data_IF_667122086179
#
_entry.id   IF_667122086179
#
_cell.length_a   1.000
_cell.length_b   1.000
_cell.length_c   1.000
_cell.angle_alpha   90.00
_cell.angle_beta   90.00
_cell.angle_gamma   90.00
#
_symmetry.space_group_name_H-M   'P 1'
#
loop_
_entity.id
_entity.type
_entity.pdbx_description
1 polymer ?
#
# COMPACT_ATOMS: atom_id res chain seq x y z
N UNK A 1 7.62 13.42 7.19
CA UNK A 1 6.76 13.12 6.56
C UNK A 1 5.92 14.39 5.70
N UNK A 2 5.68 14.80 4.53
CA UNK A 2 4.33 16.11 4.67
C UNK A 2 3.37 15.85 4.57
N UNK A 3 2.02 15.80 4.34
CA UNK A 3 0.87 15.27 4.48
C UNK A 3 0.47 15.19 2.91
N UNK A 4 1.06 16.12 2.07
CA UNK A 4 0.75 15.79 1.04
C UNK A 4 1.48 14.71 0.35
N UNK A 5 2.50 14.22 0.91
CA UNK A 5 2.72 12.76 0.61
C UNK A 5 1.87 10.94 0.69
N UNK A 6 0.91 11.63 1.40
CA UNK A 6 -0.07 10.29 1.67
C UNK A 6 -1.24 10.14 0.94
N UNK A 7 -1.36 9.28 0.19
CA UNK A 7 -2.56 8.86 -0.58
C UNK A 7 -3.79 8.12 -0.51
N UNK A 8 -3.25 7.45 0.57
CA UNK A 8 -4.45 6.28 1.17
C UNK A 8 -3.85 6.21 3.15
N UNK A 9 -5.13 6.00 4.10
CA UNK A 9 -5.44 6.05 4.85
C UNK A 9 -6.37 5.47 5.45
N UNK A 10 -6.44 4.41 6.37
CA UNK A 10 -7.19 3.34 7.14
C UNK A 10 -6.98 3.05 8.38
N UNK A 11 -7.68 3.15 9.54
CA UNK A 11 -8.09 2.46 10.83
C UNK A 11 -8.09 1.06 10.65
N UNK A 12 -7.42 0.13 11.32
CA UNK A 12 -7.60 -1.30 11.56
C UNK A 12 -7.37 -1.76 12.72
N UNK A 13 -8.20 -2.41 13.68
CA UNK A 13 -7.74 -2.35 14.94
C UNK A 13 -6.96 -1.60 15.93
N UNK A 14 -8.09 -0.51 15.35
CA UNK A 14 -7.14 0.91 16.21
C UNK A 14 -6.17 1.06 16.16
N UNK A 15 -5.65 0.90 14.90
CA UNK A 15 -4.06 1.84 14.60
C UNK A 15 -4.12 1.75 12.90
N UNK A 16 -3.40 2.95 12.98
CA UNK A 16 -3.45 4.10 11.87
C UNK A 16 -2.03 3.82 10.84
N UNK A 17 -2.79 2.92 9.20
CA UNK A 17 -2.12 2.96 8.36
C UNK A 17 -2.29 4.01 7.25
N UNK A 18 -1.06 4.23 6.66
CA UNK A 18 -0.80 5.24 5.54
C UNK A 18 -0.20 4.52 4.65
N UNK A 19 -0.73 4.67 3.04
CA UNK A 19 -0.06 5.02 2.28
C UNK A 19 0.47 5.90 1.56
N UNK A 20 1.68 6.11 1.43
CA UNK A 20 2.87 7.23 1.04
C UNK A 20 3.63 6.83 0.41
N UNK A 21 3.53 8.17 -0.93
CA UNK A 21 4.45 8.34 -1.84
C UNK A 21 5.93 8.94 -0.85
N UNK A 22 7.06 8.63 -0.69
CA UNK A 22 8.28 8.91 0.00
C UNK A 22 9.20 9.39 -1.39
N UNK A 23 10.36 10.07 -1.22
CA UNK A 23 11.04 10.67 -2.05
C UNK A 23 11.98 9.79 -3.39
N UNK A 24 11.43 8.37 -2.92
CA UNK A 24 11.80 7.23 -3.69
C UNK A 24 10.96 6.78 -4.72
N UNK A 25 10.93 5.59 -5.72
CA UNK A 25 10.39 5.36 -6.62
C UNK A 25 9.03 4.56 -6.34
N UNK A 26 9.26 4.42 -4.87
CA UNK A 26 7.68 3.11 -4.47
C UNK A 26 6.77 3.59 -3.56
N UNK A 27 6.36 3.49 -3.78
CA UNK A 27 4.55 3.51 -2.81
C UNK A 27 4.90 2.72 -1.45
N UNK A 28 4.72 3.04 0.22
CA UNK A 28 4.81 2.29 0.87
C UNK A 28 3.57 2.73 1.65
N UNK A 29 3.39 1.19 2.63
CA UNK A 29 2.53 1.35 3.77
C UNK A 29 3.01 0.87 4.58
N UNK A 30 2.82 2.35 5.77
CA UNK A 30 3.65 2.78 6.73
C UNK A 30 2.51 2.40 8.54
N UNK A 31 2.80 2.12 9.44
CA UNK A 31 1.97 1.33 10.41
C UNK A 31 2.51 3.12 11.01
N UNK A 32 1.55 3.77 11.51
CA UNK A 32 1.94 5.22 12.53
C UNK A 32 2.91 4.85 13.66
N UNK A 33 1.77 3.90 14.25
CA UNK A 33 2.12 3.36 15.77
C UNK A 33 3.66 3.31 15.89
N UNK A 34 4.30 2.63 14.85
CA UNK A 34 5.80 2.05 14.97
C UNK A 34 6.62 3.07 14.18
N UNK A 35 6.20 3.74 13.21
CA UNK A 35 6.94 4.49 12.16
C UNK A 35 7.59 3.04 10.63
N UNK A 36 7.09 2.50 10.88
CA UNK A 36 8.13 1.31 10.44
C UNK A 36 7.06 1.49 8.75
N UNK A 37 7.65 1.43 7.83
CA UNK A 37 7.04 1.17 6.42
C UNK A 37 7.57 -0.14 5.52
N UNK A 38 6.65 -0.25 4.83
CA UNK A 38 7.12 -1.74 3.93
C UNK A 38 6.74 -1.36 2.23
N UNK A 39 7.39 -1.74 1.31
CA UNK A 39 7.44 -1.09 -0.09
C UNK A 39 6.05 -2.45 -0.45
N UNK A 40 5.15 -1.34 -0.78
CA UNK A 40 3.62 -2.26 -1.26
C UNK A 40 3.95 -3.40 -2.14
N UNK A 41 4.88 -3.10 -2.84
CA UNK A 41 5.61 -4.06 -4.15
C UNK A 41 5.86 -5.16 -3.46
N UNK A 42 6.53 -5.35 -2.04
CA UNK A 42 6.54 -6.56 -1.34
C UNK A 42 5.70 -6.82 -0.20
N UNK A 43 4.99 -6.43 -0.24
CA UNK A 43 3.58 -6.43 1.57
C UNK A 43 3.09 -7.54 1.11
N UNK A 44 3.16 -8.61 1.98
CA UNK A 44 2.13 -9.38 2.24
C UNK A 44 1.81 -9.95 4.03
N UNK A 45 0.68 -9.95 4.11
CA UNK A 45 0.12 -10.32 5.19
C UNK A 45 0.45 -11.74 5.40
N UNK A 46 0.81 -12.30 6.58
CA UNK A 46 1.18 -13.39 7.48
C UNK A 46 0.85 -13.94 8.57
N UNK A 47 0.81 -15.34 8.98
CA UNK A 47 0.53 -15.64 9.91
C UNK A 47 1.45 -16.57 10.59
N UNK A 48 2.33 -15.83 11.56
CA UNK A 48 3.62 -16.55 11.72
C UNK A 48 4.02 -16.35 13.43
N UNK A 49 4.82 -16.87 13.90
CA UNK A 49 5.22 -17.59 15.13
C UNK A 49 5.50 -15.25 15.77
N UNK A 50 5.51 -15.28 16.69
CA UNK A 50 5.33 -14.40 17.44
C UNK A 50 6.74 -14.19 18.08
N UNK A 51 7.34 -14.81 18.28
CA UNK A 51 8.41 -15.08 18.82
C UNK A 51 9.66 -14.95 18.19
N UNK A 52 9.99 -14.01 16.80
CA UNK A 52 10.60 -13.41 15.84
C UNK A 52 10.29 -11.81 16.14
N UNK A 53 9.21 -11.22 17.33
CA UNK A 53 9.15 -10.12 17.65
C UNK A 53 9.59 -9.77 18.74
N UNK A 54 8.80 -11.17 19.70
CA UNK A 54 9.37 -10.77 21.18
C UNK A 54 10.01 -12.49 21.87
N UNK A 55 11.00 -12.49 22.14
CA UNK A 55 11.16 -13.83 21.98
C UNK A 55 11.00 -14.54 23.43
N UNK A 56 10.15 -13.75 24.15
CA UNK A 56 9.05 -14.35 25.69
C UNK A 56 7.67 -14.14 24.89
N UNK A 57 7.21 -14.01 24.06
CA UNK A 57 5.38 -14.05 23.70
C UNK A 57 5.56 -15.69 22.98
N UNK A 58 5.14 -16.35 23.64
CA UNK A 58 4.91 -18.21 22.79
C UNK A 58 3.30 -17.37 21.85
N UNK A 59 3.32 -17.92 21.31
CA UNK A 59 2.07 -18.01 19.69
C UNK A 59 2.48 -17.46 18.42
N UNK A 60 1.72 -17.10 17.50
CA UNK A 60 1.69 -16.94 16.04
C UNK A 60 0.52 -15.69 16.38
N UNK A 61 0.92 -14.71 15.45
CA UNK A 61 0.39 -13.39 15.27
C UNK A 61 0.94 -13.34 13.69
N UNK A 62 -0.11 -11.80 13.59
CA UNK A 62 0.13 -11.77 11.76
C UNK A 62 0.99 -10.57 11.67
N UNK A 63 1.95 -10.56 10.79
CA UNK A 63 3.03 -9.81 10.11
C UNK A 63 2.27 -9.53 9.03
N UNK A 64 2.99 -8.10 9.00
CA UNK A 64 2.75 -6.92 7.67
C UNK A 64 4.50 -7.64 7.28
N UNK A 65 4.78 -8.30 6.07
CA UNK A 65 6.17 -8.47 5.93
C UNK A 65 6.78 -8.01 4.51
N UNK A 66 7.61 -7.83 4.67
CA UNK A 66 8.93 -7.05 3.44
C UNK A 66 9.83 -8.22 3.06
N UNK A 67 8.62 -8.26 1.93
CA UNK A 67 8.95 -9.85 1.03
C UNK A 67 9.43 -10.94 1.71
N UNK A 68 10.17 -12.15 0.94
CA UNK A 68 10.21 -13.60 1.46
C UNK A 68 11.50 -13.42 3.40
N UNK A 69 11.72 -12.44 3.50
CA UNK A 69 13.34 -12.60 3.96
C UNK A 69 13.35 -11.46 5.30
N UNK A 70 12.84 -10.31 5.12
CA UNK A 70 12.84 -9.52 6.15
C UNK A 70 11.59 -9.19 7.18
N UNK A 71 12.10 -9.19 8.25
CA UNK A 71 11.41 -8.67 9.26
C UNK A 71 10.65 -7.42 9.02
N UNK A 72 9.21 -7.45 9.24
CA UNK A 72 8.32 -7.05 9.34
C UNK A 72 7.39 -6.35 10.43
N UNK A 73 6.26 -5.49 10.17
CA UNK A 73 5.09 -4.86 11.01
C UNK A 73 4.76 -6.24 12.03
N UNK A 74 4.86 -6.35 13.40
CA UNK A 74 4.23 -7.29 13.65
C UNK A 74 2.96 -6.27 14.21
N UNK A 75 1.48 -7.09 13.81
CA UNK A 75 0.15 -6.45 14.17
C UNK A 75 -0.56 -7.56 15.18
N UNK A 76 0.12 -7.00 16.38
CA UNK A 76 -0.07 -7.69 17.64
C UNK A 76 -1.97 -7.56 17.89
N UNK A 77 -2.61 -8.71 17.94
CA UNK A 77 -3.83 -8.98 18.55
C UNK A 77 -4.96 -8.22 16.89
N UNK A 78 -3.89 -8.72 15.92
CA UNK A 78 -5.11 -8.52 14.70
C UNK A 78 -5.55 -10.14 14.71
N UNK A 79 -6.83 -9.77 14.14
CA UNK A 79 -8.02 -11.35 13.73
C UNK A 79 -7.64 -11.43 11.97
N UNK A 80 -7.86 -12.61 12.00
CA UNK A 80 -7.63 -12.61 10.57
C UNK A 80 -8.81 -11.97 9.23
N UNK A 81 -10.11 -11.29 10.21
CA UNK A 81 -10.92 -10.39 9.86
C UNK A 81 -10.15 -8.98 9.72
N UNK A 82 -9.47 -8.35 10.97
CA UNK A 82 -8.78 -7.33 10.47
C UNK A 82 -7.65 -7.41 9.39
N UNK A 83 -6.59 -8.77 9.25
CA UNK A 83 -5.58 -8.85 7.99
C UNK A 83 -6.45 -8.68 6.70
N UNK A 84 -7.38 -9.69 6.68
CA UNK A 84 -8.53 -9.23 5.14
C UNK A 84 -8.68 -7.73 5.05
N UNK A 85 -9.08 -7.51 5.91
CA UNK A 85 -9.50 -5.47 5.97
C UNK A 85 -8.31 -4.86 5.27
N UNK A 86 -7.37 -4.72 6.19
CA UNK A 86 -6.28 -4.37 5.49
C UNK A 86 -5.36 -4.98 4.56
N UNK A 87 -5.90 -6.14 4.12
CA UNK A 87 -5.08 -6.33 2.75
C UNK A 87 -6.13 -6.18 1.35
N UNK A 88 -7.28 -5.47 1.84
CA UNK A 88 -8.30 -5.44 0.64
C UNK A 88 -8.41 -3.90 0.85
N UNK A 89 -8.05 -3.00 1.77
CA UNK A 89 -7.59 -1.81 1.59
C UNK A 89 -6.18 -0.95 0.61
N UNK A 90 -5.11 -2.12 0.95
CA UNK A 90 -4.01 -1.84 0.44
C UNK A 90 -3.41 -2.70 -0.80
N UNK A 91 -4.39 -3.80 -1.41
CA UNK A 91 -4.26 -4.64 -2.47
C UNK A 91 -3.47 -5.56 -2.15
N UNK A 92 -3.25 -6.04 -0.80
CA UNK A 92 -1.48 -6.30 -0.63
C UNK A 92 -2.64 -8.27 -0.48
N UNK A 93 -1.55 -8.76 -0.49
CA UNK A 93 -1.68 -10.63 -0.59
C UNK A 93 -1.73 -10.60 0.93
N UNK A 94 -2.88 -11.87 1.42
CA UNK A 94 -2.43 -12.24 2.93
C UNK A 94 -1.79 -13.68 2.17
N UNK A 95 -0.86 -14.35 2.84
CA UNK A 95 -0.26 -15.66 2.75
C UNK A 95 -0.69 -16.98 2.04
N UNK A 96 -2.45 -16.80 2.82
CA UNK A 96 -3.18 -18.08 2.53
C UNK A 96 -3.69 -17.55 1.09
N UNK A 97 -3.48 -16.69 0.26
CA UNK A 97 -3.97 -15.93 -0.63
C UNK A 97 -3.10 -16.70 -2.33
N UNK A 98 -3.61 -17.53 -3.06
CA UNK A 98 -2.89 -18.22 -4.03
C UNK A 98 -2.21 -16.94 -5.44
N UNK A 99 -1.93 -16.00 -4.80
CA UNK A 99 -1.48 -14.60 -5.52
C UNK A 99 -0.06 -15.07 -6.02
N UNK A 100 0.09 -16.36 -6.83
CA UNK A 100 1.65 -16.62 -6.71
C UNK A 100 2.01 -15.98 -8.40
N UNK A 101 1.08 -15.80 -9.28
CA UNK A 101 0.97 -14.66 -10.21
C UNK A 101 1.37 -13.26 -10.35
N UNK A 102 2.54 -12.41 -10.70
CA UNK A 102 2.77 -11.23 -10.25
C UNK A 102 1.59 -10.58 -11.21
N UNK A 103 1.09 -10.86 -12.60
CA UNK A 103 -0.16 -10.00 -12.90
C UNK A 103 -1.26 -10.12 -11.64
N UNK A 104 -1.42 -11.33 -11.14
CA UNK A 104 -2.79 -11.24 -10.76
C UNK A 104 -2.96 -10.33 -9.36
N UNK A 105 -1.58 -10.34 -8.85
CA UNK A 105 -1.03 -9.63 -7.41
C UNK A 105 -1.38 -7.82 -8.12
N UNK A 106 -0.87 -7.63 -9.32
CA UNK A 106 -0.71 -5.97 -9.85
C UNK A 106 -2.56 -5.88 -9.70
N UNK A 107 -3.23 -6.74 -10.67
CA UNK A 107 -4.67 -6.62 -10.66
C UNK A 107 -5.40 -6.26 -9.38
N UNK A 108 -5.03 -6.83 -8.29
CA UNK A 108 -5.43 -7.05 -6.86
C UNK A 108 -5.38 -5.82 -6.55
N UNK A 109 -4.11 -5.30 -7.10
CA UNK A 109 -3.54 -3.90 -6.25
C UNK A 109 -4.30 -2.92 -6.74
N UNK A 110 -4.71 -3.01 -7.97
CA UNK A 110 -5.61 -1.77 -8.80
C UNK A 110 -6.99 -1.71 -8.31
N UNK A 111 -7.30 -3.22 -7.75
CA UNK A 111 -8.69 -3.16 -7.52
C UNK A 111 -8.87 -2.36 -6.15
N UNK A 112 -7.80 -2.25 -5.71
CA UNK A 112 -7.99 -1.29 -4.01
C UNK A 112 -7.85 -0.08 -3.77
N UNK A 113 -8.60 0.61 -2.59
CA UNK A 113 -8.86 2.12 -2.25
C UNK A 113 -7.76 2.57 -2.20
N UNK A 114 -6.32 1.83 -2.07
CA UNK A 114 -4.81 2.22 -1.86
C UNK A 114 -4.53 2.86 -3.29
N UNK A 115 -5.33 1.79 -4.48
CA UNK A 115 -4.59 2.40 -6.19
C UNK A 115 -5.73 3.68 -6.01
N UNK A 116 -6.73 3.51 -5.87
CA UNK A 116 -7.80 4.90 -5.56
C UNK A 116 -7.65 6.18 -5.30
N UNK A 117 -6.73 5.68 -3.94
CA UNK A 117 -6.18 7.09 -3.51
C UNK A 117 -4.59 7.58 -3.89
N UNK A 118 -3.81 6.39 -4.58
CA UNK A 118 -2.83 6.95 -5.18
C UNK A 118 -2.91 7.39 -6.74
N UNK A 119 -3.91 7.26 -7.73
CA UNK A 119 -4.66 7.96 -8.71
C UNK A 119 -4.75 9.25 -8.06
N UNK A 120 -5.81 9.71 -7.21
CA UNK A 120 -6.22 11.07 -6.67
C UNK A 120 -4.75 11.58 -6.58
N UNK A 121 -3.31 11.31 -5.65
CA UNK A 121 -2.37 11.96 -5.59
C UNK A 121 -2.02 11.93 -6.71
N UNK A 122 -1.75 11.63 -7.72
CA UNK A 122 -1.11 11.53 -8.79
C UNK A 122 -2.14 12.67 -9.78
N UNK A 123 -3.05 12.69 -9.57
CA UNK A 123 -4.00 13.77 -10.12
C UNK A 123 -3.52 15.07 -9.34
N UNK A 124 -3.67 15.01 -8.57
CA UNK A 124 -3.12 16.34 -7.56
C UNK A 124 -1.56 16.87 -8.17
N UNK A 125 -0.81 16.06 -8.14
CA UNK A 125 0.60 16.37 -8.59
C UNK A 125 0.89 16.73 -9.74
N UNK A 126 0.13 16.63 -10.98
CA UNK A 126 -0.49 16.89 -12.06
C UNK A 126 -0.69 18.47 -12.20
N UNK A 127 -1.41 18.50 -11.47
CA UNK A 127 -2.56 19.75 -11.25
C UNK A 127 -1.50 20.62 -10.23
N UNK A 128 -1.08 20.79 -9.33
CA UNK A 128 -0.15 21.76 -8.80
C UNK A 128 1.08 22.39 -8.99
N UNK A 129 1.36 21.46 -10.27
CA UNK A 129 2.33 22.22 -10.84
C UNK A 129 3.83 21.80 -10.84
N UNK A 130 4.30 20.43 -10.66
CA UNK A 130 6.03 20.53 -10.44
C UNK A 130 7.01 21.25 -9.82
N UNK A 131 5.96 21.24 -7.98
CA UNK A 131 6.36 22.29 -7.17
C UNK A 131 7.87 21.39 -6.44
N UNK A 132 8.38 20.36 -6.92
CA UNK A 132 9.53 19.18 -6.26
C UNK A 132 9.62 18.14 -5.93
N UNK A 133 10.07 17.55 -5.53
CA UNK A 133 10.82 15.76 -4.69
C UNK A 133 10.36 14.47 -5.41
N UNK A 134 9.30 14.80 -5.90
CA UNK A 134 9.43 13.47 -6.29
C UNK A 134 9.66 12.48 -8.24
N UNK A 135 10.63 12.96 -8.27
CA UNK A 135 11.13 12.91 -9.95
C UNK A 135 10.87 11.19 -9.91
N UNK A 136 11.48 10.85 -9.10
CA UNK A 136 11.77 9.26 -9.63
C UNK A 136 10.14 8.79 -9.18
N UNK A 137 9.40 9.25 -8.64
CA UNK A 137 8.11 8.83 -8.70
C UNK A 137 7.56 8.83 -9.94
N UNK A 138 7.59 9.87 -10.69
CA UNK A 138 7.02 10.10 -11.93
C UNK A 138 7.69 9.17 -13.22
N UNK A 139 8.57 8.39 -12.98
CA UNK A 139 9.35 7.92 -13.75
C UNK A 139 9.26 6.17 -13.63
N UNK A 140 8.42 6.41 -12.37
CA UNK A 140 7.88 4.60 -11.99
C UNK A 140 6.98 4.48 -12.91
N UNK A 141 6.49 3.18 -13.39
CA UNK A 141 5.49 2.41 -14.27
C UNK A 141 4.02 2.91 -13.06
N UNK A 142 3.83 2.39 -11.86
CA UNK A 142 2.76 3.05 -11.72
C UNK A 142 2.24 4.37 -11.76
N UNK A 143 3.05 5.06 -11.32
CA UNK A 143 2.74 6.67 -11.71
C UNK A 143 2.09 6.86 -13.32
N UNK A 144 2.94 6.37 -14.09
CA UNK A 144 2.40 6.40 -16.15
C UNK A 144 1.62 5.81 -16.01
N UNK A 145 1.19 4.41 -15.21
CA UNK A 145 -0.03 3.86 -15.11
C UNK A 145 -1.22 4.58 -14.81
N UNK A 146 -1.12 5.19 -14.07
CA UNK A 146 -2.19 6.49 -13.18
C UNK A 146 -2.16 7.34 -14.17
N UNK A 147 -1.56 8.57 -14.82
CA UNK A 147 -1.70 8.93 -15.60
C UNK A 147 -2.34 8.60 -16.75
N UNK A 148 -2.27 8.04 -17.13
CA UNK A 148 -2.78 7.28 -18.90
C UNK A 148 -4.79 6.39 -18.01
N UNK A 149 -4.77 6.23 -17.27
CA UNK A 149 -6.19 5.81 -16.03
C UNK A 149 -7.07 7.05 -16.17
N UNK A 150 -6.12 8.06 -15.60
CA UNK A 150 -6.68 9.59 -15.40
C UNK A 150 -7.54 10.14 -16.95
N UNK A 151 -6.68 10.24 -17.67
CA UNK A 151 -6.36 10.88 -19.08
C UNK A 151 -7.61 9.85 -20.41
N UNK A 152 -8.10 8.68 -19.79
CA UNK A 152 -9.39 7.67 -20.56
C UNK A 152 -10.42 8.33 -19.43
N UNK A 153 -10.29 8.33 -18.48
CA UNK A 153 -11.47 8.73 -17.39
C UNK A 153 -12.38 9.94 -17.91
N UNK A 154 -11.34 11.11 -18.12
CA UNK A 154 -11.87 12.82 -18.11
C UNK A 154 -12.42 12.40 -20.03
N UNK A 155 -11.60 11.69 -20.89
CA UNK A 155 -11.97 11.23 -21.76
C UNK A 155 -13.25 10.58 -22.51
N UNK A 156 -13.65 9.70 -21.43
CA UNK A 156 -15.20 9.46 -21.49
C UNK A 156 -16.03 10.37 -20.50
N UNK A 157 -15.67 11.29 -19.54
CA UNK A 157 -16.64 12.36 -19.37
C UNK A 157 -16.57 13.39 -20.57
N UNK A 158 -15.76 13.66 -20.81
CA UNK A 158 -16.00 14.61 -22.14
C UNK A 158 -16.84 13.94 -23.11
N UNK A 159 -17.03 12.86 -23.26
CA UNK A 159 -18.01 12.24 -24.56
C UNK A 159 -19.33 11.77 -24.05
N UNK A 160 -19.45 11.93 -22.56
CA UNK A 160 -21.02 11.69 -22.05
C UNK A 160 -21.45 12.98 -21.29
N UNK A 161 -20.78 14.47 -21.50
CA UNK A 161 -21.77 15.24 -21.17
C UNK A 161 -21.93 16.46 -22.21
#
# INVERSE_FOLDING_TARGET
MDKSDVFQQTCVAGREFEGVIASTSVPFICCRLTGEGVPLHLAVLEWRPASAHDASTTGNGWWLLRGENGPGIFLARFTTADANKLADEFGIPTAAAELESPAVRQEYFLSSPAWEGLRSWVERDIRDGLQSDHSAARAAWWYMRAVRQIEVLRSLDAQTG
#
